data_IF_472450188802
#
_entry.id   IF_472450188802
#
_cell.length_a   1.000
_cell.length_b   1.000
_cell.length_c   1.000
_cell.angle_alpha   90.00
_cell.angle_beta   90.00
_cell.angle_gamma   90.00
#
_symmetry.space_group_name_H-M   'P 1'
#
loop_
_entity.id
_entity.type
_entity.pdbx_description
1 polymer ?
#
# COMPACT_ATOMS: atom_id res chain seq x y z
N UNK A 1 -9.13 10.60 50.91
CA UNK A 1 -8.30 10.91 49.94
C UNK A 1 -7.85 10.18 48.98
N UNK A 2 -7.87 8.79 49.20
CA UNK A 2 -6.80 7.53 48.13
C UNK A 2 -8.16 6.90 46.83
N UNK A 3 -9.38 7.42 47.44
CA UNK A 3 -10.37 7.38 45.96
C UNK A 3 -10.20 8.61 44.50
N UNK A 4 -10.08 9.85 45.11
CA UNK A 4 -9.50 11.06 44.42
C UNK A 4 -8.34 10.77 43.68
N UNK A 5 -7.24 9.66 44.39
CA UNK A 5 -6.11 9.63 43.89
C UNK A 5 -6.41 8.69 42.37
N UNK A 6 -7.17 7.96 42.94
CA UNK A 6 -7.47 6.61 41.82
C UNK A 6 -8.22 7.16 41.05
N UNK A 7 -9.12 7.82 41.24
CA UNK A 7 -9.79 8.42 39.90
C UNK A 7 -9.72 9.65 38.93
N UNK A 8 -8.67 10.25 39.68
CA UNK A 8 -7.51 10.93 38.80
C UNK A 8 -6.45 9.85 37.63
N UNK A 9 -6.10 8.91 38.45
CA UNK A 9 -5.31 7.60 37.97
C UNK A 9 -6.39 6.89 36.39
N UNK A 10 -7.16 6.66 36.69
CA UNK A 10 -7.85 6.31 35.88
C UNK A 10 -8.67 6.88 34.93
N UNK A 11 -9.06 8.57 35.03
CA UNK A 11 -8.87 9.67 33.83
C UNK A 11 -7.67 9.71 33.29
N UNK A 12 -6.44 9.68 33.45
CA UNK A 12 -5.36 9.48 32.50
C UNK A 12 -5.08 8.45 31.83
N UNK A 13 -5.00 7.10 32.31
CA UNK A 13 -5.43 5.73 31.45
C UNK A 13 -6.42 6.38 30.11
N UNK A 14 -7.57 6.62 30.84
CA UNK A 14 -9.12 6.45 29.72
C UNK A 14 -8.08 7.23 28.76
N UNK A 15 -7.43 8.40 28.56
CA UNK A 15 -7.32 9.56 27.88
C UNK A 15 -6.07 9.24 27.11
N UNK A 16 -5.12 8.56 27.64
CA UNK A 16 -3.17 8.35 27.03
C UNK A 16 -3.29 7.22 26.37
N UNK A 17 -3.85 6.19 27.06
CA UNK A 17 -3.67 5.11 26.29
C UNK A 17 -4.79 4.63 24.32
N UNK A 18 -5.78 5.40 24.30
CA UNK A 18 -6.21 5.35 23.12
C UNK A 18 -5.41 6.13 21.73
N UNK A 19 -5.22 7.18 22.03
CA UNK A 19 -3.90 7.95 21.31
C UNK A 19 -2.06 7.39 21.37
N UNK A 20 -2.10 6.58 22.07
CA UNK A 20 -0.72 5.65 21.94
C UNK A 20 -0.78 4.38 21.20
N UNK A 21 -2.09 3.62 20.61
CA UNK A 21 -2.69 2.89 19.86
C UNK A 21 -2.79 2.82 18.37
N UNK A 22 -2.97 4.16 17.93
CA UNK A 22 -3.09 4.47 16.60
C UNK A 22 -2.10 3.82 15.96
N UNK A 23 -2.10 2.62 16.20
CA UNK A 23 -1.01 1.99 15.12
C UNK A 23 -1.06 2.01 13.87
N UNK A 24 0.16 2.43 13.15
CA UNK A 24 0.07 2.18 11.78
C UNK A 24 0.52 0.59 11.47
N UNK A 25 -1.07 0.10 11.25
CA UNK A 25 -0.52 -1.75 11.25
C UNK A 25 -0.25 -1.63 9.07
N UNK A 26 0.93 -2.18 9.05
CA UNK A 26 1.39 -2.83 7.71
C UNK A 26 0.60 -4.03 7.16
N UNK A 27 -0.13 -3.82 6.60
CA UNK A 27 -1.20 -5.48 6.33
C UNK A 27 -0.30 -6.12 4.84
N UNK A 28 -0.28 -7.59 5.69
CA UNK A 28 0.31 -8.50 4.59
C UNK A 28 -0.03 -8.51 3.41
N UNK A 29 0.90 -8.19 2.17
CA UNK A 29 0.70 -8.14 0.95
C UNK A 29 1.55 -7.90 0.02
N UNK A 30 1.08 -7.53 -1.30
CA UNK A 30 2.23 -7.15 -2.01
C UNK A 30 1.62 -5.78 -2.92
N UNK A 31 2.05 -4.63 -2.78
CA UNK A 31 2.02 -3.38 -3.82
C UNK A 31 1.88 -4.29 -5.39
N UNK A 32 0.86 -3.51 -6.40
CA UNK A 32 1.28 -3.82 -7.62
C UNK A 32 0.75 -2.32 -7.97
N UNK A 33 2.21 -2.25 -9.44
CA UNK A 33 1.37 -1.12 -9.92
C UNK A 33 2.98 -0.67 -11.12
N UNK A 34 2.17 -0.40 -12.10
CA UNK A 34 2.63 0.58 -13.18
C UNK A 34 3.02 1.72 -13.14
N UNK A 35 4.29 2.23 -13.27
CA UNK A 35 4.42 3.94 -13.32
C UNK A 35 4.39 4.55 -14.28
N UNK A 36 3.58 5.63 -14.68
CA UNK A 36 3.23 6.60 -15.36
C UNK A 36 4.15 6.62 -16.59
N UNK A 37 3.80 6.30 -18.00
CA UNK A 37 4.45 6.46 -19.01
C UNK A 37 5.23 5.48 -19.20
N UNK A 38 5.38 4.49 -18.77
CA UNK A 38 6.25 3.46 -18.64
C UNK A 38 6.19 1.63 -19.52
N UNK A 39 7.68 1.21 -19.86
CA UNK A 39 7.52 -0.12 -20.39
C UNK A 39 7.67 -0.89 -18.81
N UNK A 40 7.16 -0.69 -17.59
CA UNK A 40 7.83 -2.06 -16.38
C UNK A 40 6.46 -1.93 -15.30
N UNK A 41 5.80 -3.09 -14.91
CA UNK A 41 5.57 -3.01 -14.16
C UNK A 41 6.06 -3.85 -12.67
N UNK A 42 5.60 -3.76 -11.81
CA UNK A 42 6.53 -4.00 -10.34
C UNK A 42 5.28 -5.02 -9.03
N UNK A 43 5.66 -5.72 -8.67
CA UNK A 43 5.14 -5.87 -7.80
C UNK A 43 6.07 -6.25 -6.35
N UNK A 44 5.61 -5.05 -6.00
CA UNK A 44 6.70 -4.92 -4.80
C UNK A 44 6.43 -5.58 -2.88
N UNK A 45 7.09 -5.83 -2.35
CA UNK A 45 6.42 -6.08 -0.89
C UNK A 45 6.05 -5.30 -0.12
N UNK A 46 6.09 -5.26 1.32
CA UNK A 46 5.77 -4.17 2.02
C UNK A 46 7.08 -3.54 2.95
N UNK A 47 8.23 -3.89 2.53
CA UNK A 47 9.39 -3.28 2.27
C UNK A 47 9.74 -2.90 1.49
N UNK A 48 8.81 -2.39 0.81
CA UNK A 48 9.08 -1.53 -0.75
C UNK A 48 10.37 -2.30 -1.50
N UNK A 49 10.32 -3.37 -0.98
CA UNK A 49 11.12 -4.25 -2.31
C UNK A 49 10.77 -4.80 -3.14
N UNK A 50 11.34 -4.67 -4.93
CA UNK A 50 10.66 -5.24 -5.71
C UNK A 50 10.80 -6.36 -6.12
N UNK A 51 10.10 -7.17 -5.70
CA UNK A 51 9.95 -8.82 -5.93
C UNK A 51 10.02 -9.51 -7.08
N UNK A 52 8.72 -8.91 -7.61
CA UNK A 52 8.89 -9.49 -9.11
C UNK A 52 8.63 -8.22 -10.17
N UNK A 53 8.97 -8.22 -11.86
CA UNK A 53 8.70 -7.33 -12.73
C UNK A 53 8.77 -7.54 -14.28
N UNK A 54 7.64 -7.20 -14.44
CA UNK A 54 7.32 -7.00 -16.01
C UNK A 54 7.75 -6.14 -16.86
N UNK A 55 8.28 -6.82 -18.06
CA UNK A 55 8.37 -5.88 -19.50
C UNK A 55 7.81 -5.91 -20.25
N UNK A 56 7.59 -4.63 -20.55
CA UNK A 56 6.57 -4.13 -21.93
C UNK A 56 7.30 -3.72 -23.02
N UNK A 57 6.78 -4.09 -24.41
CA UNK A 57 7.59 -3.73 -25.90
C UNK A 57 6.99 -1.81 -25.60
N UNK A 58 5.72 -1.44 -25.03
CA UNK A 58 5.21 -0.35 -25.68
C UNK A 58 5.32 0.36 -23.90
N UNK A 59 5.20 1.46 -23.78
CA UNK A 59 5.11 2.49 -23.15
C UNK A 59 3.39 2.51 -22.80
N UNK A 60 3.31 3.51 -21.24
CA UNK A 60 1.45 3.69 -20.80
C UNK A 60 1.59 3.24 -19.42
N UNK A 61 0.74 1.98 -18.85
CA UNK A 61 0.91 1.64 -17.67
C UNK A 61 -0.08 2.45 -15.96
N UNK A 62 -0.96 3.50 -16.53
CA UNK A 62 -2.00 3.75 -16.05
C UNK A 62 -2.76 3.27 -14.43
N UNK A 63 -2.93 1.93 -15.22
CA UNK A 63 -3.98 1.01 -14.32
C UNK A 63 -3.61 -0.09 -14.81
N UNK A 64 -3.14 -1.18 -13.73
CA UNK A 64 -3.09 -2.46 -13.99
C UNK A 64 -3.86 -3.65 -13.08
N UNK A 65 -4.09 -4.79 -13.28
CA UNK A 65 -4.88 -5.81 -12.66
C UNK A 65 -3.92 -7.10 -12.77
N UNK A 66 -3.48 -7.86 -12.05
CA UNK A 66 -3.57 -9.46 -11.45
C UNK A 66 -4.22 -9.99 -11.58
N UNK A 67 -4.11 -11.04 -12.39
CA UNK A 67 -5.14 -11.83 -13.12
C UNK A 67 -5.06 -13.25 -12.02
N UNK A 68 -5.77 -14.54 -11.20
CA UNK A 68 -5.81 -15.27 -10.75
C UNK A 68 -3.89 -16.57 -11.29
N UNK A 69 -4.40 -16.37 -12.36
CA UNK A 69 -3.40 -17.40 -12.95
C UNK A 69 -1.61 -16.48 -12.83
N UNK A 70 -1.13 -15.37 -12.10
CA UNK A 70 -0.35 -14.52 -12.22
C UNK A 70 0.06 -13.80 -12.91
N UNK A 71 -1.13 -13.91 -14.39
CA UNK A 71 -0.55 -12.49 -15.56
C UNK A 71 -1.20 -11.52 -15.04
N UNK A 72 -0.41 -10.02 -15.96
CA UNK A 72 -1.23 -9.03 -15.68
C UNK A 72 -2.05 -8.87 -17.08
N UNK A 73 -2.66 -7.57 -16.28
CA UNK A 73 -3.33 -6.72 -17.50
C UNK A 73 -3.35 -5.54 -17.32
N UNK A 74 -2.75 -4.49 -18.20
CA UNK A 74 -2.41 -2.84 -17.87
C UNK A 74 -2.96 -2.56 -18.92
N UNK A 75 -3.22 -1.20 -19.08
CA UNK A 75 -3.68 0.04 -20.38
C UNK A 75 -1.87 0.01 -21.14
N UNK A 76 -2.11 -0.29 -22.22
CA UNK A 76 -1.04 0.47 -23.11
C UNK A 76 -0.93 1.38 -23.68
N UNK A 77 -0.02 2.74 -24.71
CA UNK A 77 -0.10 3.38 -25.57
C UNK A 77 -0.63 2.65 -26.49
N UNK A 78 -1.85 3.81 -27.18
CA UNK A 78 -1.73 3.26 -28.86
C UNK A 78 -0.89 3.91 -29.83
N UNK A 79 -0.35 3.14 -30.47
CA UNK A 79 0.77 4.19 -31.37
C UNK A 79 -0.44 4.41 -32.61
N UNK A 80 -1.39 5.39 -31.99
CA UNK A 80 -1.94 6.33 -33.32
C UNK A 80 -1.39 7.21 -33.71
N UNK A 81 -0.63 7.20 -35.39
CA UNK A 81 -0.70 8.60 -36.06
C UNK A 81 -1.55 8.61 -36.38
N UNK A 82 -2.27 9.96 -35.83
CA UNK A 82 -3.37 10.92 -36.54
C UNK A 82 -2.50 12.21 -36.71
#
# INVERSE_FOLDING_TARGET
>A
MKKVRLYGLVTVILFIVPFAIAWSESFSGYTLFSPNNSRYTYLADMSNTVVHSWTHTVNGGYSVYLLDNGDIIRSAEANNSV
#
